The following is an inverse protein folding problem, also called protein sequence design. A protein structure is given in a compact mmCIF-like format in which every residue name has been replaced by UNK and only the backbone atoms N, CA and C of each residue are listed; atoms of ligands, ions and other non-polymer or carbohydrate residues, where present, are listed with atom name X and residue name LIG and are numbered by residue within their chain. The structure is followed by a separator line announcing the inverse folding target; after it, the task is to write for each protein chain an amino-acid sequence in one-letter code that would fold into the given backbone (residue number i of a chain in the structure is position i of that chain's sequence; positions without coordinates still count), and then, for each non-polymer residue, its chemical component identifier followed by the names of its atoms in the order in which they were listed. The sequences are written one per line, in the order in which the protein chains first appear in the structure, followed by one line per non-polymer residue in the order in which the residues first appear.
data_IF_944703311702
#
_entry.id   IF_944703311702
#
_cell.length_a   1.000
_cell.length_b   1.000
_cell.length_c   1.000
_cell.angle_alpha   90.00
_cell.angle_beta   90.00
_cell.angle_gamma   90.00
#
_symmetry.space_group_name_H-M   'P 1'
#
loop_
_entity.id
_entity.type
_entity.pdbx_description
1 polymer ?
#
# COMPACT_ATOMS: atom_id res chain seq x y z
N UNK A 1 -26.09 -13.16 6.62
CA UNK A 1 -25.03 -12.26 6.26
C UNK A 1 -24.96 -11.59 5.53
N UNK A 2 -24.87 -10.56 4.53
CA UNK A 2 -24.63 -10.43 3.27
C UNK A 2 -23.34 -10.78 2.57
N UNK A 3 -23.38 -11.22 1.37
CA UNK A 3 -22.22 -12.15 0.90
C UNK A 3 -21.13 -11.59 0.85
N UNK A 4 -20.88 -10.46 0.65
CA UNK A 4 -20.04 -9.14 0.49
C UNK A 4 -19.33 -8.50 1.70
N UNK A 5 -18.96 -9.21 2.72
CA UNK A 5 -18.63 -8.69 4.36
C UNK A 5 -17.45 -9.39 4.35
N UNK A 6 -16.44 -9.16 4.83
CA UNK A 6 -15.28 -9.75 5.57
C UNK A 6 -15.98 -10.90 6.71
N UNK A 7 -15.42 -11.36 7.39
CA UNK A 7 -15.05 -12.08 8.42
C UNK A 7 -15.50 -11.41 9.96
N UNK A 8 -16.06 -11.51 10.62
CA UNK A 8 -16.40 -10.85 11.97
C UNK A 8 -15.11 -10.57 12.97
N UNK A 9 -14.10 -11.43 13.05
CA UNK A 9 -12.97 -11.23 13.41
C UNK A 9 -12.14 -10.08 12.93
N UNK A 10 -11.92 -10.32 11.35
CA UNK A 10 -11.57 -9.32 10.35
C UNK A 10 -12.19 -7.76 10.84
N UNK A 11 -13.70 -8.10 11.23
CA UNK A 11 -14.50 -6.23 11.01
C UNK A 11 -13.82 -5.87 12.48
N UNK A 12 -13.12 -6.32 13.45
CA UNK A 12 -13.32 -6.06 14.82
C UNK A 12 -11.61 -5.19 15.14
N UNK A 13 -10.67 -5.90 13.77
CA UNK A 13 -9.79 -5.44 13.61
C UNK A 13 -9.65 -3.96 12.59
N UNK A 14 -10.46 -4.44 11.49
CA UNK A 14 -10.64 -2.95 11.27
C UNK A 14 -11.53 -1.52 11.83
N UNK A 15 -12.39 -2.20 12.72
CA UNK A 15 -12.63 -0.94 13.94
C UNK A 15 -11.91 -0.59 14.83
N UNK A 16 -10.58 -1.51 15.33
CA UNK A 16 -9.60 -1.02 15.86
C UNK A 16 -8.92 0.03 15.44
N UNK A 17 -8.45 -0.18 14.06
CA UNK A 17 -7.41 0.67 13.19
C UNK A 17 -8.10 1.77 13.05
N UNK A 18 -9.33 2.05 13.13
CA UNK A 18 -10.15 3.14 12.25
C UNK A 18 -10.13 4.06 13.77
N UNK A 19 -10.78 3.18 14.97
CA UNK A 19 -10.28 3.99 16.78
C UNK A 19 -8.85 4.58 16.69
N UNK A 20 -8.11 3.81 16.35
CA UNK A 20 -6.61 3.84 16.60
C UNK A 20 -6.35 5.23 15.46
N UNK A 21 -6.51 5.55 14.97
CA UNK A 21 -6.27 6.62 13.70
C UNK A 21 -6.35 7.99 14.38
N UNK A 22 -5.26 8.39 14.37
CA UNK A 22 -5.36 10.06 15.19
C UNK A 22 -5.58 11.21 14.30
N UNK A 23 -6.88 11.55 13.84
CA UNK A 23 -7.61 12.53 13.19
C UNK A 23 -7.12 13.84 13.28
N UNK A 24 -6.11 14.02 14.07
CA UNK A 24 -5.56 15.31 14.35
C UNK A 24 -3.66 15.05 13.96
N UNK A 25 -3.08 14.40 13.38
CA UNK A 25 -2.35 14.56 12.84
C UNK A 25 -2.48 15.10 11.52
N UNK A 26 -3.41 14.41 10.60
CA UNK A 26 -3.68 15.42 9.52
C UNK A 26 -5.47 15.60 8.97
N UNK A 27 -5.53 16.99 8.67
CA UNK A 27 -6.91 16.85 8.35
C UNK A 27 -7.52 16.29 6.95
N UNK A 28 -6.10 16.13 5.98
CA UNK A 28 -6.62 16.09 4.37
C UNK A 28 -6.46 14.07 4.37
N UNK A 29 -5.88 13.49 5.19
CA UNK A 29 -5.96 12.20 5.62
C UNK A 29 -6.70 11.87 6.01
N UNK A 30 -7.70 12.33 7.19
CA UNK A 30 -8.88 12.09 7.52
C UNK A 30 -9.84 12.49 6.63
N UNK A 31 -10.04 13.63 5.61
CA UNK A 31 -11.28 13.74 4.46
C UNK A 31 -11.20 12.37 3.29
N UNK A 32 -9.67 11.57 3.49
CA UNK A 32 -9.28 10.75 2.62
C UNK A 32 -10.39 9.46 3.13
N UNK A 33 -10.11 9.72 4.08
CA UNK A 33 -11.20 8.37 4.84
C UNK A 33 -12.75 8.54 5.14
N UNK A 34 -12.88 10.04 5.44
CA UNK A 34 -14.60 9.94 5.19
C UNK A 34 -15.34 9.43 6.17
N UNK A 35 -16.20 9.73 5.81
CA UNK A 35 -17.57 8.47 6.62
C UNK A 35 -17.82 7.34 6.09
N UNK A 36 -16.94 6.97 4.90
CA UNK A 36 -17.73 5.21 3.89
C UNK A 36 -16.89 5.05 4.30
N UNK A 37 -15.27 4.90 4.72
CA UNK A 37 -14.50 3.87 4.93
C UNK A 37 -14.89 2.97 5.54
N UNK A 38 -15.46 2.75 6.91
CA UNK A 38 -15.48 2.10 7.85
C UNK A 38 -16.35 0.68 6.77
N UNK A 39 -17.13 1.28 6.03
CA UNK A 39 -18.22 0.42 5.01
C UNK A 39 -16.89 -0.82 3.78
N UNK A 40 -15.94 0.45 3.01
CA UNK A 40 -15.19 0.26 2.33
C UNK A 40 -14.14 -0.62 2.93
N UNK A 41 -13.76 -0.58 4.15
CA UNK A 41 -12.79 -1.88 4.83
C UNK A 41 -13.88 -2.81 5.45
N UNK A 42 -14.92 -3.02 5.26
CA UNK A 42 -15.50 -4.23 6.09
C UNK A 42 -16.54 -5.07 4.56
N UNK A 43 -15.70 -4.27 3.52
CA UNK A 43 -16.53 -5.22 1.93
C UNK A 43 -14.85 -5.89 1.89
N UNK A 44 -15.17 -7.24 1.23
CA UNK A 44 -14.48 -8.26 0.87
C UNK A 44 -13.79 -7.38 -0.18
N UNK A 45 -14.43 -7.22 -1.82
CA UNK A 45 -13.78 -7.22 -2.79
C UNK A 45 -13.04 -5.85 -2.62
N UNK A 46 -12.94 -5.03 -1.92
CA UNK A 46 -12.04 -3.90 -1.48
C UNK A 46 -10.61 -4.36 -0.32
N UNK A 47 -10.90 -5.54 -0.55
CA UNK A 47 -9.48 -5.76 0.08
C UNK A 47 -8.43 -5.39 -0.34
N UNK A 48 -8.63 -5.83 -1.19
CA UNK A 48 -6.95 -5.75 -2.52
C UNK A 48 -6.73 -4.72 -2.54
N UNK A 49 -7.58 -3.50 -2.67
CA UNK A 49 -7.50 -2.02 -2.87
C UNK A 49 -7.35 -0.79 -1.98
N UNK A 50 -7.85 -1.23 -1.11
CA UNK A 50 -8.05 -0.33 0.18
C UNK A 50 -7.67 -0.56 1.21
N UNK A 51 -7.00 -1.81 1.86
CA UNK A 51 -6.92 -2.06 2.55
C UNK A 51 -5.28 -1.71 2.27
N UNK A 52 -4.61 -1.65 1.61
CA UNK A 52 -3.47 -1.34 1.32
C UNK A 52 -3.19 0.31 1.22
N UNK A 53 -4.19 0.71 0.31
CA UNK A 53 -4.45 2.31 0.38
C UNK A 53 -4.01 3.00 1.81
N UNK A 54 -5.02 2.46 2.60
CA UNK A 54 -5.06 3.14 4.04
C UNK A 54 -4.07 2.35 4.73
N UNK A 55 -3.29 1.13 4.59
CA UNK A 55 -1.86 1.04 5.56
C UNK A 55 -0.98 2.28 4.86
N UNK A 56 -0.70 2.28 3.86
CA UNK A 56 0.12 3.05 2.87
C UNK A 56 -0.12 5.13 3.27
N UNK A 57 -1.23 4.77 3.92
CA UNK A 57 -2.20 6.23 4.62
C UNK A 57 -1.25 6.33 5.77
N UNK A 58 -1.60 5.10 6.49
CA UNK A 58 -1.32 5.28 7.94
C UNK A 58 0.46 5.49 8.03
N UNK A 59 1.14 4.36 7.24
CA UNK A 59 2.28 4.31 7.34
C UNK A 59 2.88 5.74 6.89
N UNK A 60 2.46 6.73 5.59
CA UNK A 60 3.19 7.64 5.63
C UNK A 60 3.00 8.62 6.84
N UNK A 61 1.90 8.59 7.84
CA UNK A 61 1.17 9.66 8.63
C UNK A 61 1.77 8.98 10.02
N UNK A 62 3.08 8.20 10.03
CA UNK A 62 3.22 7.53 11.29
C UNK A 62 2.18 7.10 12.21
N UNK A 63 1.65 6.12 11.69
CA UNK A 63 0.43 5.55 12.48
C UNK A 63 0.70 4.14 12.46
N UNK A 64 1.47 3.48 13.44
CA UNK A 64 2.08 2.33 13.11
C UNK A 64 0.76 1.22 13.52
N UNK A 65 0.17 1.55 14.58
CA UNK A 65 -0.99 0.74 14.99
C UNK A 65 -2.08 0.80 13.94
N UNK A 66 -2.53 1.43 13.55
CA UNK A 66 -3.24 1.55 12.68
C UNK A 66 -2.42 0.22 11.29
N UNK A 67 -1.59 0.67 10.56
CA UNK A 67 -0.98 -0.41 9.63
C UNK A 67 -1.16 -2.12 10.63
N UNK A 68 -0.64 -2.24 11.68
CA UNK A 68 -0.87 -3.58 12.28
C UNK A 68 -2.42 -3.84 12.76
N UNK A 69 -2.89 -3.35 12.72
CA UNK A 69 -4.24 -3.76 13.00
C UNK A 69 -5.20 -3.95 11.47
N UNK A 70 -4.65 -3.59 10.48
CA UNK A 70 -5.13 -3.77 9.12
C UNK A 70 -4.69 -5.10 8.35
N UNK A 71 -3.22 -5.19 9.47
CA UNK A 71 -2.96 -6.61 8.73
C UNK A 71 -2.91 -7.55 9.52
N UNK A 72 -3.66 -7.63 10.76
CA UNK A 72 -4.53 -8.32 11.37
C UNK A 72 -6.01 -8.66 10.93
N UNK A 73 -6.30 -7.85 10.33
CA UNK A 73 -7.81 -8.21 9.57
C UNK A 73 -7.93 -8.41 8.62
N UNK A 74 -6.18 -8.78 7.99
CA UNK A 74 -5.97 -9.58 6.75
C UNK A 74 -6.01 -10.69 6.64
N UNK A 75 -5.00 -10.65 7.85
CA UNK A 75 -4.64 -12.03 8.35
C UNK A 75 -6.19 -13.34 8.52
N UNK A 76 -6.96 -12.14 9.30
CA UNK A 76 -7.81 -13.10 9.95
C UNK A 76 -8.89 -13.45 8.53
N UNK A 77 -8.69 -12.67 7.20
CA UNK A 77 -9.77 -12.50 5.98
C UNK A 77 -9.10 -14.45 5.54
N UNK A 78 -7.41 -14.22 5.42
CA UNK A 78 -6.73 -15.62 4.75
C UNK A 78 -6.28 -16.50 5.33
N UNK A 79 -6.64 -16.47 6.79
CA UNK A 79 -6.10 -17.60 7.29
C UNK A 79 -6.59 -18.87 7.10
N UNK A 80 -7.37 -19.24 6.64
CA UNK A 80 -8.48 -20.33 6.09
C UNK A 80 -8.05 -20.42 5.04
N UNK A 81 -7.31 -20.22 3.96
CA UNK A 81 -6.98 -20.09 2.43
C UNK A 81 -5.97 -21.00 2.42
N UNK A 82 -5.99 -22.02 1.62
CA UNK A 82 -4.39 -22.70 0.61
C UNK A 82 -3.84 -21.36 -0.39
N UNK A 83 -4.95 -20.65 -0.79
CA UNK A 83 -4.08 -20.08 -1.66
C UNK A 83 -4.69 -18.95 -1.94
N UNK A 84 -4.41 -17.63 -2.12
CA UNK A 84 -4.98 -16.36 -2.30
C UNK A 84 -4.65 -15.81 -3.74
N UNK A 85 -5.70 -15.94 -4.50
CA UNK A 85 -6.19 -15.68 -6.49
C UNK A 85 -5.07 -14.13 -6.46
N UNK A 86 -4.38 -14.06 -7.29
CA UNK A 86 -4.11 -12.94 -8.01
C UNK A 86 -4.49 -12.04 -8.56
N UNK A 87 -5.07 -10.98 -7.70
CA UNK A 87 -6.29 -10.46 -8.88
C UNK A 87 -6.08 -8.47 -8.02
N UNK A 88 -4.70 -7.78 -8.79
CA UNK A 88 -4.66 -6.20 -8.69
C UNK A 88 -4.52 -5.28 -7.30
N UNK A 89 -4.11 -4.59 -7.21
CA UNK A 89 -3.45 -3.63 -6.45
C UNK A 89 -2.16 -4.68 -5.17
N UNK A 90 -1.93 -5.90 -5.29
CA UNK A 90 -1.77 -6.96 -4.22
C UNK A 90 -1.02 -6.59 -3.05
N UNK A 91 -2.29 -6.95 -1.76
CA UNK A 91 -2.26 -6.27 -0.70
C UNK A 91 -0.48 -7.05 -0.17
N UNK A 92 -0.09 -8.10 -0.45
CA UNK A 92 1.82 -8.40 -0.24
C UNK A 92 2.75 -7.57 -0.21
N UNK A 93 2.53 -6.63 -1.57
CA UNK A 93 3.77 -5.63 -1.93
C UNK A 93 4.06 -4.56 -0.95
N UNK A 94 2.32 -4.03 -1.20
CA UNK A 94 2.04 -3.03 -0.39
C UNK A 94 2.23 -3.02 1.27
N UNK A 95 1.70 -4.01 1.57
CA UNK A 95 2.29 -4.39 3.40
C UNK A 95 3.40 -4.49 3.55
N UNK A 96 4.42 -5.28 2.74
CA UNK A 96 5.66 -5.51 2.14
C UNK A 96 6.47 -4.20 2.69
N UNK A 97 5.95 -3.48 1.58
CA UNK A 97 6.63 -1.63 1.87
C UNK A 97 6.39 -1.23 3.33
N UNK A 98 5.33 -1.24 3.69
CA UNK A 98 4.21 -0.51 4.52
C UNK A 98 5.66 -1.25 6.25
N UNK A 99 5.70 -2.50 6.14
CA UNK A 99 6.29 -3.09 7.34
C UNK A 99 7.56 -2.79 7.14
N UNK A 100 8.42 -2.55 6.03
CA UNK A 100 9.72 -2.09 5.97
C UNK A 100 10.04 -0.53 6.60
N UNK A 101 8.97 0.19 5.97
CA UNK A 101 9.09 1.91 6.26
C UNK A 101 8.55 1.61 8.16
N UNK A 102 8.06 1.20 8.81
CA UNK A 102 7.55 1.09 10.08
C UNK A 102 8.86 0.53 10.89
N UNK A 103 9.68 -0.40 10.28
CA UNK A 103 10.72 -1.73 10.47
C UNK A 103 9.73 -2.60 11.41
N UNK A 104 8.68 -3.17 11.08
CA UNK A 104 7.91 -4.22 11.41
C UNK A 104 8.51 -5.69 10.69
N UNK A 105 9.74 -6.18 11.33
CA UNK A 105 10.29 -7.11 10.33
C UNK A 105 10.08 -8.46 10.87
N UNK A 106 9.24 -8.67 11.82
CA UNK A 106 8.58 -10.14 11.41
C UNK A 106 7.22 -10.09 10.46
N UNK A 107 6.79 -8.91 9.66
CA UNK A 107 5.52 -8.75 8.72
C UNK A 107 6.28 -8.93 7.46
N UNK A 108 7.67 -7.63 7.66
CA UNK A 108 8.49 -8.11 6.13
C UNK A 108 8.42 -9.23 5.50
N UNK A 109 8.89 -10.51 6.48
CA UNK A 109 9.17 -11.75 5.77
C UNK A 109 7.66 -12.55 6.04
N UNK A 110 6.80 -12.10 6.57
CA UNK A 110 5.99 -12.76 6.37
C UNK A 110 4.64 -12.41 4.76
N UNK A 111 5.56 -11.42 4.17
CA UNK A 111 4.43 -10.60 3.04
C UNK A 111 5.58 -10.92 1.93
N UNK A 112 6.77 -11.46 2.18
CA UNK A 112 7.78 -11.99 1.54
C UNK A 112 6.92 -12.97 0.14
N UNK A 113 5.80 -13.11 0.05
CA UNK A 113 5.35 -14.30 -0.76
C UNK A 113 5.63 -13.87 -2.17
N UNK A 114 5.85 -14.66 -3.63
CA UNK A 114 6.24 -14.68 -5.20
C UNK A 114 5.61 -15.06 -5.70
N UNK A 115 5.15 -14.99 -7.15
CA UNK A 115 4.49 -15.56 -8.09
C UNK A 115 4.73 -15.99 -9.29
N UNK A 116 4.48 -16.65 -9.47
CA UNK A 116 5.44 -17.34 -11.20
C UNK A 116 4.46 -16.70 -12.17
N UNK A 117 4.93 -16.02 -13.05
CA UNK A 117 4.30 -15.73 -14.02
C UNK A 117 3.72 -16.75 -15.78
N UNK A 118 1.88 -16.72 -15.57
CA UNK A 118 1.49 -17.78 -16.16
C UNK A 118 1.09 -17.25 -17.70
N UNK A 119 1.50 -16.41 -17.95
CA UNK A 119 1.33 -15.53 -19.27
C UNK A 119 -0.69 -14.84 -19.39
N UNK A 120 -1.13 -14.64 -18.02
CA UNK A 120 -2.55 -14.07 -18.36
C UNK A 120 -2.37 -12.33 -17.32
N UNK A 121 -3.32 -11.83 -17.76
CA UNK A 121 -3.93 -10.81 -16.94
C UNK A 121 -3.58 -9.62 -16.47
N UNK A 122 -2.21 -9.29 -16.83
CA UNK A 122 -1.44 -8.45 -15.96
C UNK A 122 -0.77 -7.57 -17.05
N UNK A 123 -1.15 -6.23 -16.93
CA UNK A 123 0.01 -4.78 -18.10
C UNK A 123 0.79 -4.85 -17.51
N UNK A 124 2.46 -5.23 -17.89
CA UNK A 124 3.62 -4.88 -17.66
C UNK A 124 3.87 -3.33 -16.30
N UNK A 125 4.93 -3.02 -16.04
CA UNK A 125 5.14 -2.25 -15.12
C UNK A 125 5.17 -0.88 -15.61
N UNK A 126 5.39 -0.82 -17.04
CA UNK A 126 5.64 0.65 -17.78
C UNK A 126 4.09 0.60 -17.99
N UNK A 127 3.23 0.02 -18.22
CA UNK A 127 1.82 0.73 -18.71
C UNK A 127 0.86 0.91 -16.61
N UNK A 128 1.36 0.67 -16.16
CA UNK A 128 0.79 0.86 -14.39
C UNK A 128 1.61 1.52 -13.90
N UNK A 129 2.61 1.90 -13.68
CA UNK A 129 3.64 2.75 -13.21
C UNK A 129 3.66 4.43 -14.64
N UNK A 130 2.28 4.70 -14.19
CA UNK A 130 2.45 5.74 -15.10
C UNK A 130 2.37 7.07 -14.73
N UNK A 131 3.72 7.46 -13.64
CA UNK A 131 4.46 7.69 -13.09
C UNK A 131 5.79 7.90 -13.18
N UNK A 132 7.04 8.36 -13.73
CA UNK A 132 8.33 8.00 -13.24
C UNK A 132 8.75 9.18 -12.36
N UNK A 133 9.46 9.11 -11.79
CA UNK A 133 9.64 10.27 -10.55
C UNK A 133 11.16 10.17 -10.93
N UNK A 134 11.79 9.26 -10.98
CA UNK A 134 13.29 9.33 -11.15
C UNK A 134 13.84 8.92 -12.53
N UNK A 135 13.53 8.93 -13.48
CA UNK A 135 13.98 7.89 -14.86
C UNK A 135 13.78 8.99 -15.80
N UNK A 136 12.98 10.22 -15.83
CA UNK A 136 12.99 11.28 -17.12
C UNK A 136 12.05 12.39 -16.90
N UNK A 137 12.32 13.45 -17.42
CA UNK A 137 11.92 15.05 -16.75
C UNK A 137 10.80 15.08 -17.97
N UNK A 138 9.94 13.83 -18.26
CA UNK A 138 9.14 13.65 -19.25
C UNK A 138 7.47 13.74 -18.61
N UNK A 139 6.53 14.39 -18.39
CA UNK A 139 4.95 14.58 -17.95
C UNK A 139 4.13 13.14 -18.08
N UNK A 140 3.72 13.48 -17.08
CA UNK A 140 2.40 12.44 -16.89
C UNK A 140 1.72 13.26 -16.13
N UNK A 141 0.04 13.25 -16.47
CA UNK A 141 -0.90 14.40 -16.38
C UNK A 141 -1.13 15.17 -15.28
N UNK A 142 -0.49 14.70 -13.92
CA UNK A 142 -1.13 15.82 -12.81
C UNK A 142 0.00 16.44 -12.21
N UNK A 143 1.54 16.24 -12.34
CA UNK A 143 2.79 16.96 -11.57
C UNK A 143 3.91 16.77 -12.34
N UNK A 144 4.77 17.65 -12.48
CA UNK A 144 6.25 18.31 -12.40
C UNK A 144 6.91 18.72 -11.51
N UNK A 145 8.04 18.11 -11.67
CA UNK A 145 9.32 18.73 -10.38
C UNK A 145 9.73 18.03 -9.62
N UNK A 146 9.93 18.65 -8.16
CA UNK A 146 10.87 17.65 -6.69
C UNK A 146 9.55 17.69 -5.73
N UNK A 147 9.67 17.82 -4.44
CA UNK A 147 8.59 17.99 -3.75
C UNK A 147 9.73 19.70 -2.94
N UNK A 148 10.95 19.48 -2.84
CA UNK A 148 11.56 21.34 -3.16
C UNK A 148 11.75 21.58 -4.15
N UNK A 149 11.42 21.25 -5.58
CA UNK A 149 11.22 22.05 -6.58
C UNK A 149 9.79 22.27 -7.65
N UNK A 150 8.65 22.07 -6.87
CA UNK A 150 7.47 21.75 -7.23
C UNK A 150 7.35 22.87 -8.37
N UNK A 151 6.76 22.41 -9.74
CA UNK A 151 6.45 22.68 -10.96
C UNK A 151 4.83 22.70 -11.53
N UNK A 152 4.17 23.72 -12.18
CA UNK A 152 3.01 23.35 -11.93
C UNK A 152 2.84 22.72 -13.48
N UNK A 153 1.88 22.30 -13.28
CA UNK A 153 1.36 21.23 -14.58
C UNK A 153 0.19 22.15 -15.58
N UNK A 154 0.11 21.36 -16.60
CA UNK A 154 -1.49 21.44 -17.64
C UNK A 154 -2.79 22.12 -16.68
N UNK A 155 -2.62 20.90 -14.90
CA UNK A 155 -3.68 20.48 -14.41
C UNK A 155 -3.85 21.86 -13.16
N UNK A 156 -2.79 23.01 -13.02
CA UNK A 156 -2.60 23.56 -12.18
C UNK A 156 -2.64 23.65 -10.65
N UNK A 157 -2.40 22.33 -10.25
CA UNK A 157 -2.10 21.85 -8.87
C UNK A 157 -0.46 21.78 -9.30
N UNK A 158 0.14 21.74 -8.39
CA UNK A 158 1.55 21.70 -7.89
C UNK A 158 1.65 20.57 -7.16
N UNK A 159 0.44 19.84 -6.96
CA UNK A 159 0.83 19.01 -6.55
C UNK A 159 -0.28 17.28 -6.40
N UNK A 160 0.05 16.18 -6.49
CA UNK A 160 -1.17 15.17 -6.98
C UNK A 160 -2.64 14.93 -5.90
N UNK A 161 -3.52 14.47 -6.55
CA UNK A 161 -4.47 14.10 -5.66
C UNK A 161 -3.99 12.64 -4.81
N UNK A 162 -4.17 13.09 -3.10
CA UNK A 162 -3.61 11.94 -2.53
C UNK A 162 -4.05 10.50 -3.04
N UNK A 163 -5.55 10.05 -3.46
CA UNK A 163 -6.28 9.18 -3.30
C UNK A 163 -5.32 8.40 -4.91
N UNK A 164 -4.93 9.18 -5.30
CA UNK A 164 -4.14 8.49 -6.55
C UNK A 164 -2.25 8.51 -6.29
N UNK A 165 -2.09 9.29 -5.54
CA UNK A 165 -0.72 8.61 -4.94
C UNK A 165 -0.61 7.44 -3.81
N UNK A 166 -1.11 7.29 -3.18
CA UNK A 166 -1.65 6.03 -2.44
C UNK A 166 -1.95 5.22 -3.09
N UNK A 167 -2.78 5.12 -4.55
CA UNK A 167 -2.36 3.85 -5.43
C UNK A 167 -1.25 3.27 -5.68
N UNK A 168 -0.76 5.18 -6.82
CA UNK A 168 0.57 4.87 -7.29
C UNK A 168 1.46 3.88 -6.46
N UNK A 169 1.67 4.35 -5.01
CA UNK A 169 2.64 3.49 -4.10
C UNK A 169 2.05 2.04 -3.96
N UNK A 170 0.82 2.30 -3.84
CA UNK A 170 0.24 0.48 -3.97
C UNK A 170 0.62 -0.21 -5.40
N UNK A 171 0.89 0.28 -6.34
CA UNK A 171 1.11 -0.38 -7.76
C UNK A 171 3.23 -0.54 -7.49
N UNK A 172 3.64 0.47 -7.36
CA UNK A 172 4.81 0.83 -7.33
C UNK A 172 5.49 -0.29 -5.83
N UNK A 173 5.28 -0.39 -5.29
CA UNK A 173 5.55 -1.33 -4.11
C UNK A 173 5.09 -2.89 -4.84
N UNK A 174 4.31 -2.62 -5.07
CA UNK A 174 3.40 -4.31 -5.85
C UNK A 174 4.22 -4.68 -7.34
N UNK A 175 5.04 -3.75 -8.09
CA UNK A 175 5.88 -4.16 -8.72
C UNK A 175 7.49 -4.56 -8.45
N UNK A 176 7.51 -3.66 -7.38
CA UNK A 176 9.12 -4.03 -6.87
C UNK A 176 9.15 -5.28 -6.04
N UNK A 177 7.93 -5.97 -5.60
CA UNK A 177 8.02 -7.43 -5.39
C UNK A 177 7.98 -8.75 -6.31
N UNK A 178 7.37 -8.04 -7.50
CA UNK A 178 7.28 -9.05 -8.75
C UNK A 178 7.79 -8.71 -9.67
N UNK A 179 9.51 -9.05 -9.59
CA UNK A 179 10.27 -8.47 -10.37
C UNK A 179 9.73 -9.18 -11.94
N UNK A 180 8.99 -10.09 -11.79
CA UNK A 180 8.87 -10.80 -13.33
C UNK A 180 8.09 -9.47 -14.16
N UNK A 181 6.59 -8.86 -14.10
CA UNK A 181 6.41 -7.40 -14.79
C UNK A 181 7.23 -6.56 -15.05
N UNK A 182 8.67 -6.39 -14.79
CA UNK A 182 9.30 -5.08 -14.51
C UNK A 182 10.18 -5.16 -16.35
N UNK A 183 9.26 -4.71 -17.25
CA UNK A 183 9.52 -4.47 -17.83
C UNK A 183 10.48 -3.12 -18.52
N UNK A 184 10.70 -2.26 -17.42
CA UNK A 184 11.07 -1.40 -17.57
C UNK A 184 12.76 -1.42 -17.12
N UNK A 185 13.26 -2.37 -16.48
CA UNK A 185 14.15 -2.82 -16.01
C UNK A 185 15.12 -2.20 -15.09
N UNK A 186 14.55 -1.52 -14.06
CA UNK A 186 14.24 -1.22 -13.06
C UNK A 186 15.19 -2.24 -12.29
N UNK A 187 15.90 -2.02 -11.52
CA UNK A 187 16.56 -2.52 -10.57
C UNK A 187 15.19 -2.29 -9.10
N UNK A 188 15.62 -3.37 -7.84
CA UNK A 188 15.04 -2.63 -6.84
C UNK A 188 15.07 -1.27 -6.27
N UNK A 189 16.69 -0.77 -6.06
CA UNK A 189 16.68 0.54 -5.82
C UNK A 189 16.04 1.84 -6.29
N UNK A 190 15.91 1.32 -7.58
CA UNK A 190 14.96 2.54 -8.48
C UNK A 190 13.64 2.13 -8.24
N UNK A 191 13.03 1.04 -7.66
CA UNK A 191 11.66 0.93 -7.20
C UNK A 191 11.29 1.84 -5.94
N UNK A 192 12.50 1.21 -5.00
CA UNK A 192 12.76 2.04 -3.55
C UNK A 192 13.00 3.36 -3.68
N UNK A 193 13.73 4.25 -5.14
CA UNK A 193 14.01 6.06 -4.84
C UNK A 193 12.40 5.93 -5.50
N UNK A 194 11.53 5.71 -6.36
CA UNK A 194 9.93 5.81 -6.88
C UNK A 194 9.14 6.00 -5.59
N UNK A 195 9.41 4.81 -4.70
CA UNK A 195 8.58 4.83 -3.85
C UNK A 195 9.12 5.91 -2.89
N UNK A 196 10.21 5.84 -2.31
CA UNK A 196 10.68 6.93 -1.59
C UNK A 196 9.69 8.20 -1.89
N UNK A 197 10.02 8.90 -3.04
CA UNK A 197 9.67 9.95 -3.74
C UNK A 197 8.36 10.19 -3.97
N UNK A 198 7.34 9.34 -3.91
CA UNK A 198 6.39 9.25 -3.78
C UNK A 198 6.00 9.26 -2.05
N UNK A 199 6.28 8.75 -1.25
CA UNK A 199 6.31 8.85 0.17
C UNK A 199 6.93 10.49 0.79
N UNK A 200 7.23 11.22 -0.43
CA UNK A 200 7.62 12.24 0.43
C UNK A 200 7.05 13.43 0.07
N UNK A 201 6.47 13.15 -1.46
CA UNK A 201 4.98 14.09 -2.00
C UNK A 201 3.98 13.62 -0.93
N UNK A 202 3.36 12.42 -0.72
CA UNK A 202 2.32 12.08 0.24
C UNK A 202 2.39 13.08 1.38
N UNK A 203 3.78 13.01 2.19
CA UNK A 203 3.63 13.94 3.44
C UNK A 203 4.44 14.86 3.20
N UNK A 204 4.71 15.27 2.22
CA UNK A 204 4.33 16.88 2.33
C UNK A 204 2.84 17.36 1.65
N UNK A 205 1.98 17.03 0.95
CA UNK A 205 0.79 17.30 0.88
C UNK A 205 -0.34 16.83 2.14
N UNK A 206 -0.01 16.27 3.34
CA UNK A 206 -0.58 15.66 4.33
C UNK A 206 0.28 17.06 5.46
N UNK A 207 0.92 17.48 5.33
CA UNK A 207 1.32 18.58 5.76
C UNK A 207 2.67 18.17 6.99
N UNK A 208 3.21 17.19 6.61
CA UNK A 208 4.25 16.55 7.36
C UNK A 208 5.55 17.09 6.83
N UNK A 209 6.93 16.71 7.66
CA UNK A 209 8.22 16.44 6.87
C UNK A 209 8.19 15.78 6.04
N UNK A 210 8.80 16.04 4.79
CA UNK A 210 9.26 14.76 3.44
C UNK A 210 9.36 13.61 4.21
N UNK A 211 10.56 13.47 4.74
CA UNK A 211 11.24 12.49 4.63
C UNK A 211 10.57 11.91 5.52
N UNK A 212 10.54 10.32 5.56
CA UNK A 212 10.39 9.52 6.85
C UNK A 212 10.87 9.29 8.02
N UNK A 213 10.25 9.04 9.13
CA UNK A 213 11.23 9.04 10.12
C UNK A 213 11.89 8.12 10.43
N UNK A 214 12.87 7.54 10.79
CA UNK A 214 13.28 6.20 11.35
C UNK A 214 12.18 5.28 12.83
N UNK A 215 11.81 4.50 12.42
CA UNK A 215 10.88 3.79 13.07
C UNK A 215 11.76 2.62 14.19
N UNK A 216 11.62 2.52 15.53
CA UNK A 216 12.62 1.35 16.41
C UNK A 216 12.22 0.16 15.93
N UNK A 217 13.17 -0.80 15.93
CA UNK A 217 12.21 -2.27 15.05
C UNK A 217 11.39 -2.89 16.21
N UNK A 218 10.76 -3.39 15.12
CA UNK A 218 9.54 -4.66 15.46
C UNK A 218 9.73 -5.51 15.13
N UNK A 219 10.35 -7.16 15.75
CA UNK A 219 10.10 -8.14 15.28
C UNK A 219 8.84 -8.83 15.38
N UNK A 220 7.74 -8.53 16.28
CA UNK A 220 7.08 -9.14 17.00
C UNK A 220 5.88 -9.13 15.57
N UNK A 221 5.36 -10.60 15.21
CA UNK A 221 4.24 -10.62 14.65
C UNK A 221 3.30 -11.90 15.31
N UNK A 222 1.99 -11.23 15.22
CA UNK A 222 1.16 -12.03 15.98
C UNK A 222 0.03 -13.00 15.06
N UNK A 223 0.69 -13.70 14.35
CA UNK A 223 -0.31 -14.88 13.03
C UNK A 223 -1.23 -15.83 14.20
N UNK A 224 -2.15 -15.70 13.20
CA UNK A 224 -3.08 -17.28 13.71
C UNK A 224 -2.77 -18.29 13.74
N UNK A 225 -3.14 -19.39 14.76
CA UNK A 225 -2.31 -20.69 15.14
C UNK A 225 -2.20 -21.26 14.08
N UNK A 226 -1.19 -21.91 13.31
CA UNK A 226 -0.98 -22.48 12.86
C UNK A 226 -0.49 -22.11 10.95
N UNK A 227 -0.20 -20.09 11.03
CA UNK A 227 0.12 -19.39 10.26
C UNK A 227 1.71 -19.23 10.38
N UNK A 228 2.20 -19.03 9.40
CA UNK A 228 4.03 -18.90 9.68
C UNK A 228 4.49 -18.29 8.05
N UNK A 229 3.43 -18.25 7.33
CA UNK A 229 4.04 -17.26 6.09
C UNK A 229 2.58 -17.19 5.43
N UNK A 230 2.30 -16.52 4.05
CA UNK A 230 1.38 -15.90 3.50
C UNK A 230 0.90 -17.15 2.87
N UNK A 231 -0.58 -17.22 2.69
CA UNK A 231 -0.99 -18.59 1.80
C UNK A 231 -0.65 -18.08 -0.02
N UNK A 232 0.12 -19.17 -0.67
CA UNK A 232 -0.04 -19.04 -1.36
C UNK A 232 -0.48 -18.06 -2.66
N UNK A 233 0.46 -17.78 -3.84
CA UNK A 233 -0.60 -16.94 -4.55
C UNK A 233 -0.72 -18.00 -5.65
N UNK A 234 -1.71 -17.50 -6.52
CA UNK A 234 -2.53 -18.53 -7.65
C UNK A 234 -3.26 -17.37 -8.42
N UNK A 235 -3.16 -18.09 -10.03
CA UNK A 235 -3.21 -17.26 -11.27
C UNK A 235 -4.65 -17.40 -10.90
N UNK A 236 -5.89 -16.72 -11.00
CA UNK A 236 -7.29 -17.01 -11.90
C UNK A 236 -7.18 -17.77 -13.29
N UNK A 237 -7.48 -18.83 -13.45
CA UNK A 237 -7.52 -19.59 -14.63
C UNK A 237 -8.65 -19.60 -14.64
#
# INVERSE_FOLDING_TARGET
MSKDRICPAASAYVDQALAAWDKKRSKLATKYLGRGIRKELNNQFTIPTMFPQVAVLATVTEQPDVTISLFHAFLEEIKHLREITFMGYETAGPFRWCAEQLNLTGYQNFFDETIEYNGFGRLPASENITRHITGDPYMNMDWLGTVEEPAPTWVRSPVPRLDHLLRDMCITATYRQYPYFNDLGWSLDDYDAELREDARFARARLGFTPDMPTFPENPEIHLPEGMTRMPRLSWNT
#
